data_IF_874763305089
#
_entry.id   IF_874763305089
#
_cell.length_a   1.000
_cell.length_b   1.000
_cell.length_c   1.000
_cell.angle_alpha   90.00
_cell.angle_beta   90.00
_cell.angle_gamma   90.00
#
_symmetry.space_group_name_H-M   'P 1'
#
loop_
_entity.id
_entity.type
_entity.pdbx_description
1 polymer ?
#
# COMPACT_ATOMS: atom_id res chain seq x y z
N UNK A 1 4.11 19.51 47.20
CA UNK A 1 3.06 19.59 45.43
C UNK A 1 4.40 19.32 44.93
N UNK A 2 4.66 17.89 44.19
CA UNK A 2 5.90 17.85 42.80
C UNK A 2 5.12 18.62 41.77
N UNK A 3 5.52 19.28 41.17
CA UNK A 3 5.47 19.73 39.58
C UNK A 3 5.61 18.58 38.94
N UNK A 4 4.36 18.72 38.39
CA UNK A 4 4.13 17.45 36.90
C UNK A 4 4.89 18.09 35.95
N UNK A 5 5.42 16.28 35.58
CA UNK A 5 6.44 16.86 34.09
C UNK A 5 6.03 17.32 33.25
N UNK A 6 6.67 18.36 32.59
CA UNK A 6 5.97 18.65 30.96
C UNK A 6 5.67 17.85 29.95
N UNK A 7 4.61 17.80 29.02
CA UNK A 7 4.33 16.81 28.25
C UNK A 7 5.24 16.34 27.18
N UNK A 8 5.47 15.66 27.46
CA UNK A 8 6.78 15.17 26.69
C UNK A 8 6.05 15.93 25.49
N UNK A 9 6.38 16.62 24.39
CA UNK A 9 6.39 17.02 23.13
C UNK A 9 7.28 15.64 22.45
N UNK A 10 6.40 14.79 21.70
CA UNK A 10 6.51 14.00 20.61
C UNK A 10 8.02 14.06 19.93
N UNK A 11 9.07 13.54 19.72
CA UNK A 11 10.26 13.72 19.02
C UNK A 11 9.39 13.47 17.15
N UNK A 12 9.59 14.02 16.49
CA UNK A 12 9.11 13.95 15.53
C UNK A 12 10.35 12.80 15.28
N UNK A 13 9.60 11.83 14.31
CA UNK A 13 10.59 11.11 13.33
C UNK A 13 11.18 11.38 12.60
N UNK A 14 12.19 10.89 12.71
CA UNK A 14 13.63 10.90 11.17
C UNK A 14 12.78 10.79 10.18
N UNK A 15 13.26 11.39 8.94
CA UNK A 15 12.71 11.72 7.97
C UNK A 15 13.48 10.30 7.46
N UNK A 16 12.79 9.54 6.49
CA UNK A 16 13.36 8.77 5.40
C UNK A 16 14.79 8.72 5.25
N UNK A 17 15.97 7.79 5.66
CA UNK A 17 16.90 8.34 4.71
C UNK A 17 17.27 7.83 3.52
N UNK A 18 18.11 8.93 2.80
CA UNK A 18 17.90 8.88 1.21
C UNK A 18 17.45 7.29 0.54
N UNK A 19 18.60 6.20 0.65
CA UNK A 19 18.82 5.38 0.17
C UNK A 19 17.60 4.53 0.51
N UNK A 20 17.21 4.47 1.87
CA UNK A 20 15.56 3.73 2.09
C UNK A 20 14.46 4.12 1.28
N UNK A 21 14.57 5.65 0.93
CA UNK A 21 13.41 6.16 0.02
C UNK A 21 13.54 5.69 -1.83
N UNK A 22 14.88 5.83 -1.86
CA UNK A 22 15.18 5.18 -3.02
C UNK A 22 14.81 4.14 -3.47
N UNK A 23 14.89 2.83 -2.60
CA UNK A 23 14.90 1.32 -2.49
C UNK A 23 13.10 1.25 -2.47
N UNK A 24 12.66 1.98 -1.82
CA UNK A 24 11.32 2.14 -1.84
C UNK A 24 10.47 2.74 -2.93
N UNK A 25 10.79 3.51 -3.98
CA UNK A 25 10.64 4.45 -4.76
C UNK A 25 10.94 3.18 -6.50
N UNK A 26 12.11 2.43 -6.08
CA UNK A 26 12.17 1.15 -7.17
C UNK A 26 11.84 0.29 -6.40
N UNK A 27 10.94 -0.21 -5.86
CA UNK A 27 10.25 -1.15 -5.69
C UNK A 27 8.93 -1.45 -6.05
N UNK A 28 8.33 0.13 -5.58
CA UNK A 28 7.63 0.82 -6.38
C UNK A 28 7.42 0.58 -8.03
N UNK A 29 8.34 1.09 -8.59
CA UNK A 29 8.07 0.60 -9.97
C UNK A 29 8.74 -0.57 -10.62
N UNK A 30 9.23 -1.37 -9.64
CA UNK A 30 9.05 -2.79 -9.50
C UNK A 30 8.16 -3.56 -9.42
N UNK A 31 7.04 -3.08 -8.22
CA UNK A 31 5.59 -3.58 -8.49
C UNK A 31 4.19 -2.87 -9.21
N UNK A 32 4.80 -1.96 -10.21
CA UNK A 32 4.12 -1.52 -11.23
C UNK A 32 4.43 -2.20 -12.52
N UNK A 33 5.76 -2.73 -12.88
CA UNK A 33 5.94 -3.52 -13.85
C UNK A 33 5.99 -4.70 -14.18
N UNK A 34 6.12 -5.52 -13.15
CA UNK A 34 6.65 -6.91 -12.91
C UNK A 34 4.99 -7.73 -12.58
N UNK A 35 4.52 -7.51 -11.82
CA UNK A 35 2.57 -7.93 -11.71
C UNK A 35 1.57 -7.38 -13.23
N UNK A 36 2.41 -6.28 -13.65
CA UNK A 36 1.50 -5.71 -14.92
C UNK A 36 1.52 -6.68 -16.32
N UNK A 37 3.06 -6.37 -16.49
CA UNK A 37 3.34 -7.35 -17.85
C UNK A 37 2.50 -8.85 -17.82
N UNK A 38 2.42 -9.54 -16.98
CA UNK A 38 1.48 -11.11 -16.60
C UNK A 38 0.18 -10.45 -16.43
N UNK A 39 -0.65 -9.45 -15.72
CA UNK A 39 -1.77 -9.00 -16.25
C UNK A 39 -2.03 -9.02 -17.54
N UNK A 40 -1.74 -8.06 -18.20
CA UNK A 40 -1.63 -7.74 -19.59
C UNK A 40 -1.39 -8.58 -20.54
N UNK A 41 -0.71 -9.62 -20.45
CA UNK A 41 -0.40 -10.75 -20.75
C UNK A 41 -2.50 -11.56 -20.87
N UNK A 42 -2.64 -11.58 -19.69
CA UNK A 42 -3.58 -12.33 -19.27
C UNK A 42 -4.86 -11.37 -19.86
N UNK A 43 -5.45 -10.16 -19.74
CA UNK A 43 -6.10 -9.40 -20.53
C UNK A 43 -5.98 -9.43 -21.35
N UNK A 44 -4.51 -9.43 -22.70
CA UNK A 44 -5.25 -9.85 -23.95
C UNK A 44 -5.10 -11.44 -24.35
N UNK A 45 -5.11 -12.51 -23.70
CA UNK A 45 -5.49 -13.31 -23.79
C UNK A 45 -7.59 -13.52 -23.55
N UNK A 46 -8.53 -12.94 -22.91
CA UNK A 46 -9.55 -12.84 -22.66
C UNK A 46 -9.58 -12.77 -21.37
N UNK A 47 -8.15 -12.13 -20.59
CA UNK A 47 -8.85 -11.67 -19.22
C UNK A 47 -9.40 -10.96 -18.58
N UNK A 48 -10.53 -10.60 -17.46
CA UNK A 48 -11.54 -9.15 -16.94
C UNK A 48 -11.27 -9.39 -15.67
N UNK A 49 -11.19 -8.43 -15.33
CA UNK A 49 -11.53 -7.87 -13.94
C UNK A 49 -13.01 -8.15 -13.53
N UNK A 50 -13.94 -8.72 -14.28
CA UNK A 50 -15.30 -9.05 -13.78
C UNK A 50 -15.45 -9.78 -13.44
N UNK A 51 -16.24 -10.10 -11.98
CA UNK A 51 -16.15 -10.91 -11.41
C UNK A 51 -16.01 -12.51 -11.32
N UNK A 52 -16.80 -12.49 -12.71
CA UNK A 52 -16.95 -13.71 -12.97
C UNK A 52 -15.90 -14.54 -13.84
N UNK A 53 -15.22 -13.66 -14.40
CA UNK A 53 -13.60 -14.35 -14.87
C UNK A 53 -12.74 -13.95 -13.67
N UNK A 54 -12.52 -12.74 -13.16
CA UNK A 54 -11.30 -12.93 -12.14
C UNK A 54 -11.00 -13.51 -11.31
N UNK A 55 -12.46 -14.29 -10.15
CA UNK A 55 -12.23 -15.14 -9.08
C UNK A 55 -12.11 -16.50 -9.57
N UNK A 56 -12.57 -16.53 -10.54
CA UNK A 56 -12.15 -18.45 -11.00
C UNK A 56 -10.93 -18.24 -11.22
N UNK A 57 -10.18 -17.50 -11.84
CA UNK A 57 -8.78 -17.32 -12.04
C UNK A 57 -7.81 -17.01 -10.95
N UNK A 58 -8.33 -16.31 -10.04
CA UNK A 58 -7.67 -16.17 -9.06
C UNK A 58 -7.47 -16.93 -8.02
N UNK A 59 -8.34 -17.96 -7.92
CA UNK A 59 -8.48 -18.69 -6.80
C UNK A 59 -8.68 -20.55 -7.59
N UNK A 60 -8.16 -20.55 -8.83
CA UNK A 60 -7.95 -21.63 -9.72
C UNK A 60 -7.52 -22.79 -9.12
N UNK A 61 -6.91 -22.61 -8.04
CA UNK A 61 -6.02 -23.66 -7.01
C UNK A 61 -6.08 -23.59 -5.71
N UNK A 62 -5.36 -24.24 -5.06
CA UNK A 62 -5.31 -24.16 -3.58
C UNK A 62 -4.13 -22.94 -3.54
N UNK A 63 -2.90 -22.73 -4.59
CA UNK A 63 -1.92 -22.19 -3.68
C UNK A 63 -2.31 -20.59 -4.64
N UNK A 64 -3.16 -20.51 -5.59
CA UNK A 64 -3.32 -19.17 -6.42
C UNK A 64 -5.10 -18.62 -4.92
N UNK A 65 -5.45 -19.76 -4.63
CA UNK A 65 -6.70 -19.05 -3.25
C UNK A 65 -5.85 -18.96 -2.11
N UNK A 66 -4.25 -19.66 -1.85
CA UNK A 66 -3.91 -19.37 -0.60
C UNK A 66 -3.29 -17.58 -0.82
N UNK A 67 -2.42 -17.59 -1.95
CA UNK A 67 -1.85 -16.16 -2.57
C UNK A 67 -3.09 -14.78 -2.69
N UNK A 68 -4.29 -15.32 -3.19
CA UNK A 68 -5.11 -14.03 -3.33
C UNK A 68 -5.77 -13.75 -1.93
N UNK A 69 -5.86 -14.73 -0.81
CA UNK A 69 -6.65 -14.76 0.65
C UNK A 69 -4.96 -13.63 1.02
N UNK A 70 -4.27 -13.77 0.86
CA UNK A 70 -3.06 -13.45 1.58
C UNK A 70 -2.66 -11.74 1.20
N UNK A 71 -2.74 -11.74 0.14
CA UNK A 71 -2.75 -10.09 -0.99
C UNK A 71 -4.22 -9.25 -0.05
N UNK A 72 -5.03 -10.10 -0.44
CA UNK A 72 -6.20 -9.07 0.27
C UNK A 72 -6.54 -9.00 1.60
N UNK A 73 -6.02 -9.71 2.71
CA UNK A 73 -6.11 -9.37 3.88
C UNK A 73 -4.74 -8.16 4.05
N UNK A 74 -3.96 -8.04 3.42
CA UNK A 74 -3.03 -7.16 3.78
C UNK A 74 -3.04 -5.73 3.07
N UNK A 75 -4.49 -5.96 1.68
CA UNK A 75 -4.16 -4.90 1.29
C UNK A 75 -5.79 -4.05 2.34
N UNK A 76 -6.84 -4.95 2.55
CA UNK A 76 -7.45 -4.36 3.36
C UNK A 76 -6.55 -3.77 5.16
N UNK A 77 -5.53 -4.81 5.34
CA UNK A 77 -4.80 -4.11 6.58
C UNK A 77 -4.18 -2.84 6.41
N UNK A 78 -3.88 -2.70 5.02
CA UNK A 78 -3.01 -1.39 4.69
C UNK A 78 -4.12 -0.19 4.54
N UNK A 79 -5.30 -0.96 3.61
CA UNK A 79 -6.50 0.56 3.48
C UNK A 79 -7.12 1.21 4.86
N UNK A 80 -7.39 0.21 5.86
CA UNK A 80 -7.12 0.95 7.21
C UNK A 80 -6.56 1.60 7.97
N UNK A 81 -5.58 1.11 7.99
CA UNK A 81 -4.19 1.48 8.32
C UNK A 81 -3.51 3.22 7.94
N UNK A 82 -4.04 3.10 5.92
CA UNK A 82 -3.63 4.77 5.23
C UNK A 82 -4.48 5.46 5.81
N UNK A 83 -6.10 5.03 6.33
CA UNK A 83 -7.47 5.66 6.30
C UNK A 83 -7.34 6.62 7.37
N UNK A 84 -6.78 5.66 8.49
CA UNK A 84 -6.54 5.91 10.27
C UNK A 84 -5.81 6.97 9.98
N UNK A 85 -4.12 6.78 9.78
CA UNK A 85 -3.44 7.37 9.80
C UNK A 85 -3.07 8.67 9.20
N UNK A 86 -4.04 8.84 8.18
CA UNK A 86 -3.80 10.09 7.42
C UNK A 86 -2.33 11.02 6.75
N UNK A 87 -1.37 10.25 7.03
CA UNK A 87 0.08 10.78 6.82
C UNK A 87 0.41 11.39 5.39
N UNK A 88 -0.66 10.99 4.61
CA UNK A 88 -1.03 11.68 2.81
C UNK A 88 -1.64 12.94 2.43
N UNK A 89 -1.94 13.50 1.70
CA UNK A 89 -2.95 14.06 1.42
C UNK A 89 -4.01 13.53 1.02
N UNK A 90 -3.48 12.67 0.07
CA UNK A 90 -4.92 12.56 -0.28
C UNK A 90 -4.93 10.52 -0.01
N UNK A 91 -5.60 9.98 1.00
CA UNK A 91 -5.19 8.49 1.04
C UNK A 91 -5.88 7.67 0.83
N UNK A 92 -7.52 8.39 0.14
CA UNK A 92 -8.24 7.56 -0.72
C UNK A 92 -7.83 7.26 -2.11
N UNK A 93 -6.77 8.02 -1.94
CA UNK A 93 -6.13 7.87 -3.66
C UNK A 93 -5.14 6.75 -3.56
N UNK A 94 -4.40 6.18 -2.52
CA UNK A 94 -3.75 5.30 -1.82
C UNK A 94 -4.34 3.85 -2.05
N UNK A 95 -5.90 4.13 -1.45
CA UNK A 95 -6.56 2.76 -1.30
C UNK A 95 -6.86 2.44 -2.57
N UNK A 96 -7.06 3.58 -3.34
CA UNK A 96 -7.80 3.08 -5.17
C UNK A 96 -6.32 2.69 -5.65
N UNK A 97 -5.23 2.97 -5.60
CA UNK A 97 -3.72 3.14 -5.89
C UNK A 97 -4.10 1.10 -5.44
N UNK A 98 -4.16 0.41 -4.51
CA UNK A 98 -4.21 -0.59 -3.96
C UNK A 98 -4.99 -1.48 -4.59
N UNK A 99 -6.14 -1.10 -4.65
CA UNK A 99 -6.67 -2.52 -5.37
C UNK A 99 -6.75 -1.79 -6.75
N UNK A 100 -6.76 -0.91 -8.02
CA UNK A 100 -6.55 -0.28 -8.67
C UNK A 100 -5.11 -0.70 -9.54
N UNK A 101 -4.45 -0.70 -9.11
CA UNK A 101 -2.48 -1.13 -9.17
C UNK A 101 -2.09 -2.39 -8.84
N UNK A 102 -2.67 -2.45 -7.70
CA UNK A 102 -1.92 -3.36 -7.08
C UNK A 102 -0.85 -3.10 -5.33
N UNK A 103 -1.32 -3.96 -4.09
CA UNK A 103 -0.58 -3.43 -3.30
C UNK A 103 1.23 -3.08 -3.16
N UNK A 104 1.42 -4.34 -3.85
CA UNK A 104 2.86 -3.94 -4.13
C UNK A 104 3.28 -2.90 -5.01
N UNK A 105 2.85 -2.23 -5.42
CA UNK A 105 3.14 -1.00 -6.03
C UNK A 105 2.72 0.67 -5.17
N UNK A 106 1.31 0.34 -4.36
CA UNK A 106 0.86 0.98 -3.34
C UNK A 106 1.99 1.25 -2.25
N UNK A 107 1.69 0.13 -1.55
CA UNK A 107 2.18 0.13 -0.50
C UNK A 107 4.08 0.51 -0.40
N UNK A 108 4.79 0.28 -1.25
CA UNK A 108 6.00 1.06 -0.80
C UNK A 108 6.00 2.81 -1.40
N UNK A 109 5.24 3.08 -2.48
CA UNK A 109 4.82 4.65 -2.35
C UNK A 109 4.33 5.24 -1.58
N UNK A 110 3.41 4.40 -0.85
CA UNK A 110 2.70 5.07 0.18
C UNK A 110 3.78 5.18 0.96
N UNK A 111 4.89 4.20 1.88
CA UNK A 111 6.09 4.43 2.77
C UNK A 111 7.09 5.59 2.28
N UNK A 112 7.15 6.10 0.96
CA UNK A 112 7.99 7.21 0.15
C UNK A 112 7.79 8.24 0.31
N UNK A 113 6.16 8.23 0.74
CA UNK A 113 5.81 9.92 0.23
C UNK A 113 4.65 10.40 1.68
N UNK A 114 4.92 9.21 2.63
CA UNK A 114 3.92 9.78 3.64
C UNK A 114 4.77 10.21 4.48
N UNK A 115 4.43 11.68 5.42
CA UNK A 115 4.84 12.07 6.20
C UNK A 115 5.56 11.64 7.55
N UNK A 116 6.91 12.10 7.92
CA UNK A 116 7.55 11.48 8.91
C UNK A 116 7.62 12.05 10.30
N UNK A 117 6.93 13.46 10.32
CA UNK A 117 6.97 14.23 11.59
C UNK A 117 5.48 13.74 12.19
N UNK A 118 4.88 12.78 11.96
CA UNK A 118 4.39 12.29 12.84
C UNK A 118 2.94 12.78 12.59
N UNK A 119 2.32 14.40 12.15
CA UNK A 119 1.32 14.88 11.97
C UNK A 119 0.56 14.48 10.87
N UNK A 120 -0.78 14.29 11.54
CA UNK A 120 -1.38 13.97 10.29
C UNK A 120 -1.76 15.30 9.14
N UNK A 121 -2.01 15.42 7.97
CA UNK A 121 -2.43 16.25 6.77
C UNK A 121 -3.36 17.44 6.99
N UNK A 122 -4.27 16.87 8.03
CA UNK A 122 -5.36 17.44 8.12
C UNK A 122 -5.72 17.88 9.75
N UNK A 123 -4.70 17.38 10.68
CA UNK A 123 -5.11 17.54 11.81
C UNK A 123 -4.11 19.11 12.72
#
# INVERSE_FOLDING_TARGET
MRPLPPPRTAMPLPALPAPLRTALLALAAAGLVLPWIWNIRWFLAGGSVAPQVFWPAAMANALTTAITLDVYLAAASFSLWVLWERRVRRPVLVVLACFGLGLAFALPLYLALRRADGTPVNG
#
